data_IF_566757415524
#
_entry.id   IF_566757415524
#
_cell.length_a   1.000
_cell.length_b   1.000
_cell.length_c   1.000
_cell.angle_alpha   90.00
_cell.angle_beta   90.00
_cell.angle_gamma   90.00
#
_symmetry.space_group_name_H-M   'P 1'
#
loop_
_entity.id
_entity.type
_entity.pdbx_description
1 polymer ?
#
# COMPACT_ATOMS: atom_id res chain seq x y z
N UNK A 1 13.33 2.24 9.00
CA UNK A 1 13.27 3.31 7.92
C UNK A 1 13.74 3.09 6.51
N UNK A 2 12.71 3.86 5.48
CA UNK A 2 12.46 3.57 4.56
C UNK A 2 13.87 3.42 3.72
N UNK A 3 14.14 2.43 2.66
CA UNK A 3 15.55 2.31 2.16
C UNK A 3 14.84 3.15 0.96
N UNK A 4 16.01 3.79 -0.17
CA UNK A 4 16.05 4.31 -1.09
C UNK A 4 15.20 4.05 -2.30
N UNK A 5 15.18 2.22 -2.49
CA UNK A 5 14.20 1.42 -3.17
C UNK A 5 13.04 1.26 -3.05
N UNK A 6 12.75 1.21 -1.44
CA UNK A 6 11.34 1.20 -1.07
C UNK A 6 10.57 2.18 -1.68
N UNK A 7 11.30 3.49 -1.49
CA UNK A 7 10.96 5.16 -1.36
C UNK A 7 10.65 5.12 -3.20
N UNK A 8 11.56 4.63 -4.17
CA UNK A 8 11.36 4.43 -5.58
C UNK A 8 9.88 3.94 -5.86
N UNK A 9 9.20 2.72 -4.94
CA UNK A 9 8.57 1.81 -5.30
C UNK A 9 7.40 2.42 -4.82
N UNK A 10 7.61 2.99 -3.70
CA UNK A 10 5.98 3.69 -3.06
C UNK A 10 5.48 4.74 -4.07
N UNK A 11 6.84 5.58 -4.51
CA UNK A 11 6.35 6.80 -5.06
C UNK A 11 5.83 6.59 -6.36
N UNK A 12 6.48 5.25 -7.18
CA UNK A 12 5.36 4.74 -8.11
C UNK A 12 4.20 4.24 -7.96
N UNK A 13 3.71 3.70 -6.80
CA UNK A 13 2.17 2.75 -6.35
C UNK A 13 1.50 3.96 -6.16
N UNK A 14 1.99 4.90 -5.13
CA UNK A 14 1.69 6.31 -4.98
C UNK A 14 0.56 7.40 -6.33
N UNK A 15 1.78 7.40 -7.45
CA UNK A 15 1.26 8.01 -9.00
C UNK A 15 0.37 7.17 -9.33
N UNK A 16 0.69 5.79 -9.41
CA UNK A 16 -0.41 4.86 -10.12
C UNK A 16 -1.77 5.41 -9.53
N UNK A 17 -2.00 5.24 -8.43
CA UNK A 17 -3.54 5.35 -8.06
C UNK A 17 -4.00 6.77 -7.55
N UNK A 18 -2.84 7.54 -8.36
CA UNK A 18 -3.34 9.31 -8.21
C UNK A 18 -3.62 9.71 -6.76
N UNK A 19 -2.65 9.17 -5.85
CA UNK A 19 -3.04 10.03 -4.27
C UNK A 19 -2.47 11.37 -4.41
N UNK A 20 -2.11 11.95 -5.22
CA UNK A 20 -1.88 13.13 -5.52
C UNK A 20 -2.94 14.64 -4.76
N UNK A 21 -2.67 15.26 -4.12
CA UNK A 21 -3.88 16.00 -3.21
C UNK A 21 -4.70 15.45 -2.49
N UNK A 22 -4.04 13.96 -1.88
CA UNK A 22 -5.40 13.55 -1.14
C UNK A 22 -4.35 13.57 0.07
N UNK A 23 -5.54 12.65 1.21
CA UNK A 23 -4.71 12.30 2.46
C UNK A 23 -4.58 10.96 2.31
N UNK A 24 -3.10 10.74 3.21
CA UNK A 24 -2.65 9.93 3.17
C UNK A 24 -2.47 9.40 4.51
N UNK A 25 -2.39 8.47 5.39
CA UNK A 25 -1.65 8.10 6.48
C UNK A 25 0.03 7.92 6.69
N UNK A 26 0.44 8.89 7.68
CA UNK A 26 1.68 9.06 7.43
C UNK A 26 2.44 8.11 8.14
N UNK A 27 2.06 6.79 8.46
CA UNK A 27 2.97 5.85 8.50
C UNK A 27 2.38 4.46 8.10
N UNK A 28 3.24 3.37 7.42
CA UNK A 28 2.81 2.23 6.63
C UNK A 28 1.45 1.24 7.48
N UNK A 29 0.49 1.04 6.37
CA UNK A 29 -0.32 0.11 7.16
C UNK A 29 0.50 -1.50 7.68
N UNK A 30 -0.34 -1.53 8.96
CA UNK A 30 0.07 -2.86 9.26
C UNK A 30 -0.30 -3.89 8.54
N UNK A 31 0.19 -4.95 8.44
CA UNK A 31 -0.22 -6.42 8.13
C UNK A 31 -0.88 -7.24 9.48
N UNK A 32 -2.16 -7.19 9.81
CA UNK A 32 -2.94 -8.01 10.95
C UNK A 32 -1.74 -10.05 10.58
N UNK A 33 -1.42 -10.36 11.54
CA UNK A 33 -0.92 -11.83 11.62
C UNK A 33 -1.97 -12.71 11.72
N UNK A 34 -2.83 -12.80 10.60
CA UNK A 34 -4.09 -13.78 10.49
C UNK A 34 -3.84 -14.06 9.63
N UNK A 35 -2.58 -15.28 9.32
CA UNK A 35 -1.80 -16.37 8.86
C UNK A 35 -2.82 -17.01 7.51
N UNK A 36 -4.21 -17.53 8.26
CA UNK A 36 -5.08 -18.15 7.40
C UNK A 36 -5.71 -16.83 6.08
N UNK A 37 -5.93 -15.73 6.41
CA UNK A 37 -6.33 -14.68 5.63
C UNK A 37 -5.18 -14.20 4.47
N UNK A 38 -4.08 -14.43 5.19
CA UNK A 38 -3.25 -14.08 4.04
C UNK A 38 -2.72 -14.74 2.93
N UNK A 39 -2.73 -16.29 3.75
CA UNK A 39 -2.37 -17.56 2.76
C UNK A 39 -3.43 -17.68 2.05
N UNK A 40 -5.13 -17.55 1.99
CA UNK A 40 -5.82 -17.41 0.88
C UNK A 40 -5.58 -16.08 0.14
N UNK A 41 -5.23 -15.60 0.18
CA UNK A 41 -5.21 -14.16 -0.90
C UNK A 41 -3.92 -14.61 -1.83
N UNK A 42 -2.57 -15.04 -1.04
CA UNK A 42 -1.71 -15.77 -1.65
C UNK A 42 -2.25 -17.52 -2.51
N UNK A 43 -3.09 -17.38 -2.31
CA UNK A 43 -2.94 -19.31 -3.14
C UNK A 43 -4.01 -18.45 -4.15
N UNK A 44 -5.10 -17.42 -4.03
CA UNK A 44 -5.92 -17.14 -4.99
C UNK A 44 -5.06 -16.44 -6.23
N UNK A 45 -4.15 -15.65 -5.56
CA UNK A 45 -3.45 -14.48 -6.25
C UNK A 45 -2.31 -14.79 -7.11
N UNK A 46 -1.32 -16.05 -6.62
CA UNK A 46 -0.32 -16.41 -6.91
C UNK A 46 -0.40 -17.87 -8.40
N UNK A 47 -2.03 -17.88 -8.30
CA UNK A 47 -2.30 -18.63 -9.73
C UNK A 47 -1.95 -17.92 -10.86
N UNK A 48 -2.91 -16.79 -10.80
CA UNK A 48 -2.97 -15.90 -11.55
C UNK A 48 -2.04 -14.60 -11.71
N UNK A 49 -1.27 -14.47 -11.21
CA UNK A 49 0.16 -13.25 -10.79
C UNK A 49 1.12 -13.91 -10.58
N UNK A 50 2.62 -13.66 -10.73
CA UNK A 50 3.78 -14.08 -10.52
C UNK A 50 4.46 -13.67 -9.16
N UNK A 51 3.59 -13.57 -8.06
CA UNK A 51 3.58 -13.45 -6.92
C UNK A 51 4.35 -15.00 -6.30
N UNK A 52 5.76 -15.14 -6.11
CA UNK A 52 6.17 -16.04 -5.64
C UNK A 52 6.17 -15.64 -3.78
N UNK A 53 6.07 -17.04 -3.25
CA UNK A 53 6.30 -17.37 -1.58
C UNK A 53 7.42 -16.69 -0.70
N UNK A 54 7.90 -16.46 -1.49
CA UNK A 54 9.13 -15.14 -1.14
C UNK A 54 8.71 -14.12 -1.14
N UNK A 55 8.39 -13.45 -1.69
CA UNK A 55 7.84 -12.02 -2.24
C UNK A 55 7.20 -12.12 -1.80
N UNK A 56 5.94 -12.93 -1.17
CA UNK A 56 5.03 -12.50 -0.14
C UNK A 56 4.96 -12.64 1.26
N UNK A 57 6.09 -13.81 1.75
CA UNK A 57 6.74 -13.40 3.01
C UNK A 57 7.66 -12.35 3.09
N UNK A 58 8.49 -11.69 2.75
CA UNK A 58 9.05 -10.79 2.43
C UNK A 58 7.88 -9.54 2.70
N UNK A 59 6.66 -9.19 1.68
CA UNK A 59 5.88 -8.44 2.01
C UNK A 59 5.52 -8.74 3.71
N UNK A 60 4.62 -9.63 4.09
CA UNK A 60 4.21 -9.92 5.51
C UNK A 60 5.23 -9.70 6.84
N UNK A 61 6.65 -10.09 6.15
CA UNK A 61 7.71 -9.41 7.29
C UNK A 61 7.81 -8.40 7.77
N UNK A 62 8.04 -7.65 6.50
CA UNK A 62 7.97 -6.08 6.31
C UNK A 62 6.99 -5.39 7.18
N UNK A 63 6.03 -6.12 6.95
CA UNK A 63 4.47 -5.20 7.69
C UNK A 63 3.87 -5.58 8.69
N UNK A 64 4.87 -5.90 9.63
CA UNK A 64 4.63 -6.51 11.26
C UNK A 64 4.54 -4.89 12.01
N UNK A 65 5.10 -4.39 11.44
CA UNK A 65 5.30 -2.95 12.74
C UNK A 65 5.01 -2.06 11.25
N UNK A 66 4.62 -0.74 11.69
CA UNK A 66 4.28 0.63 10.86
C UNK A 66 5.62 0.93 10.51
N UNK A 67 6.05 1.75 9.33
CA UNK A 67 7.20 2.97 9.45
C UNK A 67 6.78 4.10 8.82
N UNK A 68 7.49 4.85 9.33
CA UNK A 68 6.96 6.71 8.95
C UNK A 68 7.56 6.48 7.40
N UNK A 69 6.19 7.41 6.36
CA UNK A 69 6.37 6.94 5.42
C UNK A 69 7.00 9.07 5.16
N UNK A 70 6.73 9.61 6.23
CA UNK A 70 7.18 11.18 5.75
C UNK A 70 8.55 11.48 5.32
N UNK A 71 9.44 10.91 5.32
CA UNK A 71 10.32 10.74 4.39
C UNK A 71 9.76 11.20 2.73
N UNK A 72 9.10 10.97 2.39
CA UNK A 72 8.32 10.81 1.07
C UNK A 72 7.93 12.26 0.53
N UNK A 73 7.72 13.05 1.38
CA UNK A 73 6.82 14.58 1.88
C UNK A 73 7.26 15.34 0.83
N UNK A 74 8.42 15.39 0.04
CA UNK A 74 9.27 16.33 -0.66
C UNK A 74 9.09 15.76 -1.91
N UNK A 75 9.13 14.25 -2.15
CA UNK A 75 8.38 13.85 -3.41
C UNK A 75 7.33 13.76 -3.71
N UNK A 76 6.35 14.08 -3.53
CA UNK A 76 4.78 13.78 -3.44
C UNK A 76 3.89 14.41 -2.54
N UNK A 77 2.80 15.15 -3.73
CA UNK A 77 2.27 16.01 -3.41
C UNK A 77 0.87 15.41 -2.43
N UNK A 78 0.49 14.89 -1.36
CA UNK A 78 0.17 14.54 -0.77
C UNK A 78 -0.25 15.14 0.75
N UNK A 79 -1.86 15.03 1.41
CA UNK A 79 -1.62 15.61 3.09
C UNK A 79 -1.30 14.25 3.90
N UNK A 80 -0.21 14.28 4.30
CA UNK A 80 0.11 12.85 5.37
C UNK A 80 -0.69 13.46 6.87
N UNK A 81 -1.37 12.64 7.43
CA UNK A 81 -2.08 12.46 8.64
C UNK A 81 -1.42 11.64 9.21
N UNK A 82 -1.32 12.15 11.02
CA UNK A 82 -1.14 11.27 12.32
C UNK A 82 -2.36 10.42 12.02
N UNK A 83 -2.39 9.27 12.77
CA UNK A 83 -3.25 8.19 12.79
C UNK A 83 -4.49 8.86 13.91
N UNK A 84 -4.07 9.94 14.68
CA UNK A 84 -5.32 10.66 15.47
C UNK A 84 -6.53 11.84 14.47
N UNK A 85 -5.29 12.61 13.67
CA UNK A 85 -6.05 12.94 12.55
C UNK A 85 -6.65 11.97 11.66
N UNK A 86 -6.57 11.04 10.84
CA UNK A 86 -6.85 10.24 10.55
C UNK A 86 -8.32 9.56 10.87
N UNK A 87 -8.06 9.17 12.18
CA UNK A 87 -9.32 8.68 12.51
C UNK A 87 -10.64 9.92 12.59
N UNK A 88 -9.85 11.21 13.41
CA UNK A 88 -11.15 12.35 13.41
C UNK A 88 -11.32 12.68 12.07
N UNK A 89 -10.41 12.56 10.88
CA UNK A 89 -11.32 13.49 9.68
C UNK A 89 -12.10 12.35 9.31
N UNK A 90 -11.90 10.99 9.18
CA UNK A 90 -13.12 9.77 8.18
C UNK A 90 -14.44 10.25 9.59
N UNK A 91 -14.26 10.99 10.40
CA UNK A 91 -15.78 11.21 11.25
C UNK A 91 -16.10 12.59 10.84
N UNK A 92 -15.46 13.58 10.16
CA UNK A 92 -16.29 14.77 9.84
C UNK A 92 -17.00 14.70 9.01
N UNK A 93 -17.77 15.52 9.16
CA UNK A 93 -19.24 15.37 8.08
C UNK A 93 -18.80 15.76 6.56
N UNK A 94 -17.54 17.27 6.99
CA UNK A 94 -17.24 17.53 5.99
C UNK A 94 -16.30 17.13 5.04
N UNK A 95 -15.90 16.04 5.66
CA UNK A 95 -14.53 14.93 4.91
C UNK A 95 -15.23 14.04 4.44
N UNK A 96 -16.98 13.94 4.19
CA UNK A 96 -17.28 12.64 3.99
C UNK A 96 -17.31 12.37 2.57
N UNK A 97 -17.20 12.78 1.57
CA UNK A 97 -16.61 12.65 0.03
C UNK A 97 -14.78 12.63 -0.24
N UNK A 98 -14.16 12.88 0.68
CA UNK A 98 -12.73 12.87 0.80
C UNK A 98 -12.53 11.39 0.84
N UNK A 99 -11.38 10.88 -0.06
CA UNK A 99 -10.47 9.57 -0.31
C UNK A 99 -9.30 9.52 1.10
N UNK A 100 -9.35 8.75 2.02
CA UNK A 100 -8.36 8.57 2.98
C UNK A 100 -7.45 7.52 2.35
N UNK A 101 -6.35 7.37 2.18
CA UNK A 101 -5.28 6.50 1.85
C UNK A 101 -4.41 5.85 2.56
N UNK A 102 -4.26 4.18 2.84
CA UNK A 102 -3.22 3.72 3.60
C UNK A 102 -2.51 3.34 2.50
N UNK A 103 -1.20 2.57 2.48
CA UNK A 103 -0.13 1.88 2.18
C UNK A 103 0.70 1.11 2.88
N UNK A 104 0.89 -0.33 2.60
CA UNK A 104 1.82 -0.99 3.29
C UNK A 104 3.23 -0.54 2.18
N UNK A 105 4.28 -0.96 3.08
CA UNK A 105 5.54 -0.90 2.91
C UNK A 105 5.43 -2.35 2.03
N UNK A 106 6.69 -1.97 0.83
CA UNK A 106 6.51 -3.17 -0.08
C UNK A 106 7.28 -3.92 0.51
N UNK A 107 7.34 -5.36 -0.17
CA UNK A 107 8.07 -6.65 -0.13
C UNK A 107 8.46 -6.54 -1.55
N UNK A 108 9.88 -6.96 -1.31
CA UNK A 108 10.79 -6.83 -3.11
C UNK A 108 11.25 -8.30 -2.80
N UNK A 109 11.24 -9.20 -4.10
CA UNK A 109 11.67 -10.23 -4.33
C UNK A 109 13.41 -10.45 -4.02
N UNK A 110 13.78 -11.23 -4.08
CA UNK A 110 15.50 -11.65 -3.81
C UNK A 110 16.25 -11.12 -4.91
N UNK A 111 16.07 -11.32 -5.91
CA UNK A 111 16.44 -10.62 -7.83
C UNK A 111 16.10 -9.50 -7.34
N UNK A 112 15.49 -8.31 -6.62
CA UNK A 112 15.31 -7.07 -6.66
C UNK A 112 14.78 -6.68 -7.73
N UNK A 113 13.61 -7.65 -8.38
CA UNK A 113 12.88 -6.91 -9.59
C UNK A 113 11.75 -6.98 -9.59
N UNK A 114 10.98 -7.56 -8.44
CA UNK A 114 9.56 -7.57 -8.25
C UNK A 114 9.29 -7.00 -6.71
N UNK A 115 8.29 -6.22 -6.93
CA UNK A 115 7.32 -5.61 -5.38
C UNK A 115 6.12 -5.95 -5.34
N UNK A 116 5.67 -5.81 -4.20
CA UNK A 116 4.06 -6.35 -3.86
C UNK A 116 3.83 -5.47 -2.64
N UNK A 117 2.81 -4.65 -2.96
CA UNK A 117 2.26 -3.91 -1.90
C UNK A 117 0.72 -4.07 -1.67
N UNK A 118 0.29 -3.08 -0.74
CA UNK A 118 -1.13 -3.04 -1.01
C UNK A 118 -1.56 -1.63 -0.54
N UNK A 119 -2.90 -1.13 -1.43
CA UNK A 119 -3.04 -0.01 -0.85
C UNK A 119 -4.63 0.30 -1.04
N UNK A 120 -5.09 1.01 0.13
CA UNK A 120 -6.55 0.82 1.03
C UNK A 120 -6.89 2.10 0.52
N UNK A 121 -8.32 2.63 -0.43
CA UNK A 121 -8.72 3.60 -0.04
C UNK A 121 -9.60 3.59 0.38
N UNK A 122 -10.14 4.67 1.83
CA UNK A 122 -11.37 4.86 2.55
C UNK A 122 -11.93 5.56 2.54
N UNK A 123 -13.33 5.24 2.38
CA UNK A 123 -14.05 6.83 2.21
C UNK A 123 -15.35 6.65 3.08
N UNK A 124 -15.12 8.37 4.06
CA UNK A 124 -15.84 8.52 5.17
C UNK A 124 -17.13 8.56 5.20
N UNK A 125 -17.78 8.54 4.01
CA UNK A 125 -19.51 8.32 4.06
C UNK A 125 -19.94 6.68 4.38
N UNK A 126 -19.16 6.02 4.18
CA UNK A 126 -18.77 4.32 4.70
C UNK A 126 -18.18 3.08 3.44
N UNK A 127 -18.95 2.14 3.53
CA UNK A 127 -18.45 0.97 2.75
C UNK A 127 -18.80 1.49 1.63
N UNK A 128 -18.25 0.61 0.33
CA UNK A 128 -17.24 -0.30 0.79
C UNK A 128 -16.11 0.56 0.51
N UNK A 129 -14.86 -0.24 1.60
CA UNK A 129 -13.38 0.38 1.71
C UNK A 129 -12.95 -0.50 0.15
N UNK A 130 -12.19 0.65 -0.59
CA UNK A 130 -11.71 -0.20 -1.56
C UNK A 130 -9.95 -0.93 -0.87
N UNK A 131 -9.43 -2.34 -1.36
CA UNK A 131 -8.15 -2.17 -1.53
C UNK A 131 -7.76 -3.12 -2.46
N UNK A 132 -6.52 -2.87 -2.95
CA UNK A 132 -5.41 -3.54 -3.91
C UNK A 132 -4.47 -4.12 -3.59
N UNK A 133 -3.97 -5.24 -4.31
CA UNK A 133 -2.65 -5.62 -4.19
C UNK A 133 -2.23 -4.91 -5.59
N UNK A 134 -0.85 -4.63 -5.28
CA UNK A 134 -0.05 -4.01 -6.30
C UNK A 134 0.88 -4.98 -6.88
N UNK A 135 1.11 -4.94 -8.08
CA UNK A 135 2.70 -6.05 -7.91
C UNK A 135 3.51 -5.19 -9.38
N UNK A 136 4.42 -4.72 -8.67
CA UNK A 136 5.80 -3.96 -9.46
C UNK A 136 6.51 -4.89 -9.64
N UNK A 137 6.98 -4.13 -11.21
CA UNK A 137 8.26 -4.96 -11.58
C UNK A 137 9.52 -3.82 -12.23
N UNK A 138 10.40 -4.28 -11.86
CA UNK A 138 11.72 -3.51 -12.08
C UNK A 138 12.14 -3.53 -13.76
N UNK A 139 12.18 -2.36 -14.59
CA UNK A 139 13.04 -2.62 -15.99
C UNK A 139 14.34 -1.55 -15.28
N UNK A 140 14.74 -1.32 -16.59
CA UNK A 140 16.23 -1.09 -16.47
C UNK A 140 16.28 0.41 -15.59
N UNK A 141 15.73 0.97 -15.55
CA UNK A 141 15.47 2.74 -15.07
C UNK A 141 14.49 3.06 -13.84
N UNK A 142 13.40 2.17 -14.46
CA UNK A 142 11.82 2.37 -13.78
C UNK A 142 11.22 1.15 -12.90
N UNK A 143 10.04 1.58 -11.68
CA UNK A 143 9.68 0.70 -11.60
C UNK A 143 8.22 0.39 -11.49
N UNK A 144 7.10 -0.06 -12.75
CA UNK A 144 6.44 -0.36 -13.70
C UNK A 144 5.29 -1.00 -12.49
N UNK A 145 3.82 -0.79 -12.43
CA UNK A 145 2.73 -1.19 -11.87
C UNK A 145 2.49 -2.72 -13.11
N UNK A 146 2.81 -3.34 -12.72
CA UNK A 146 2.31 -4.84 -13.79
C UNK A 146 1.31 -5.39 -13.84
N UNK A 147 0.73 -5.56 -12.74
CA UNK A 147 -0.49 -6.03 -12.53
C UNK A 147 -1.09 -5.18 -11.07
N UNK A 148 -2.60 -5.29 -11.07
CA UNK A 148 -3.39 -5.22 -9.95
C UNK A 148 -4.49 -5.92 -9.58
N UNK A 149 -4.93 -6.56 -8.28
CA UNK A 149 -5.62 -7.30 -7.81
C UNK A 149 -6.75 -6.78 -6.85
N UNK A 150 -7.97 -6.73 -7.36
CA UNK A 150 -8.49 -5.71 -5.97
C UNK A 150 -8.89 -6.57 -4.56
N UNK A 151 -9.32 -6.33 -3.98
CA UNK A 151 -9.62 -6.88 -2.71
C UNK A 151 -10.83 -6.65 -2.10
N UNK A 152 -12.07 -6.98 -2.12
CA UNK A 152 -13.14 -6.34 -1.66
C UNK A 152 -13.66 -6.96 -0.41
N UNK A 153 -14.37 -5.77 0.47
CA UNK A 153 -14.80 -6.00 1.58
C UNK A 153 -13.43 -6.20 2.80
N UNK A 154 -12.10 -5.33 2.99
CA UNK A 154 -11.38 -5.06 3.55
C UNK A 154 -11.48 -4.09 4.50
#
# INVERSE_FOLDING_TARGET
MLTKIESEILLTAMSFVQMEGEYVLETSARIMKDANKILSWFDVYSKNSFISEQLHKDWVEKNLEPISLIPLLDEIKVSFLSTSKFESYLNMPDKAWSVFFTITRPGISTDGRNALLKVTANCASGPPNYASLLLLEKSVHFWNVKSTHGLYNQ
#
